data_IF_631364003533
#
_entry.id   IF_631364003533
#
_cell.length_a   1.000
_cell.length_b   1.000
_cell.length_c   1.000
_cell.angle_alpha   90.00
_cell.angle_beta   90.00
_cell.angle_gamma   90.00
#
_symmetry.space_group_name_H-M   'P 1'
#
loop_
_entity.id
_entity.type
_entity.pdbx_description
1 polymer ?
#
# COMPACT_ATOMS: atom_id res chain seq x y z
N UNK A 1 -4.88 -0.14 59.34
CA UNK A 1 -5.10 -0.51 57.94
C UNK A 1 -5.19 -1.65 57.30
N UNK A 2 -5.79 -1.35 56.12
CA UNK A 2 -6.04 -0.70 55.48
C UNK A 2 -6.76 -1.12 53.85
N UNK A 3 -7.99 -1.56 54.41
CA UNK A 3 -9.27 -1.30 53.85
C UNK A 3 -9.17 -0.78 52.68
N UNK A 4 -9.24 0.55 52.80
CA UNK A 4 -9.41 1.76 52.03
C UNK A 4 -8.46 1.86 50.84
N UNK A 5 -7.01 1.41 51.45
CA UNK A 5 -5.96 1.64 50.76
C UNK A 5 -6.19 0.11 49.36
N UNK A 6 -6.62 -0.65 49.70
CA UNK A 6 -7.05 -1.60 48.21
C UNK A 6 -8.07 -1.19 47.45
N UNK A 7 -9.21 -0.57 47.91
CA UNK A 7 -10.48 0.66 46.90
C UNK A 7 -9.54 1.14 46.13
N UNK A 8 -8.58 2.10 46.68
CA UNK A 8 -8.30 3.06 46.27
C UNK A 8 -7.18 2.83 45.21
N UNK A 9 -6.00 1.71 45.73
CA UNK A 9 -5.45 0.88 44.23
C UNK A 9 -6.13 0.37 43.28
N UNK A 10 -6.97 0.40 43.39
CA UNK A 10 -8.10 -0.73 42.59
C UNK A 10 -8.96 0.76 41.41
N UNK A 11 -9.19 1.50 41.75
CA UNK A 11 -9.45 2.67 41.34
C UNK A 11 -8.54 2.83 40.51
N UNK A 12 -7.01 3.48 41.33
CA UNK A 12 -5.96 3.99 40.35
C UNK A 12 -5.51 3.17 39.48
N UNK A 13 -5.48 2.01 39.37
CA UNK A 13 -5.42 0.68 38.32
C UNK A 13 -6.43 0.76 37.27
N UNK A 14 -7.41 1.12 37.72
CA UNK A 14 -8.59 0.84 36.13
C UNK A 14 -8.42 2.94 35.82
N UNK A 15 -8.08 3.86 36.30
CA UNK A 15 -8.19 5.00 36.01
C UNK A 15 -6.48 4.49 34.69
N UNK A 16 -5.74 4.42 35.25
CA UNK A 16 -4.54 4.17 34.51
C UNK A 16 -4.57 3.16 33.31
N UNK A 17 -5.45 2.11 33.27
CA UNK A 17 -6.08 0.95 32.27
C UNK A 17 -7.39 2.14 31.24
N UNK A 18 -8.06 2.86 31.44
CA UNK A 18 -9.08 3.50 30.87
C UNK A 18 -7.74 4.76 30.01
N UNK A 19 -6.77 5.28 30.48
CA UNK A 19 -6.05 6.35 29.95
C UNK A 19 -5.03 6.14 29.02
N UNK A 20 -4.59 4.92 29.29
CA UNK A 20 -3.65 4.10 27.97
C UNK A 20 -4.32 3.06 27.09
N UNK A 21 -5.83 2.92 27.70
CA UNK A 21 -6.97 2.72 26.28
C UNK A 21 -7.33 3.82 25.27
N UNK A 22 -7.40 5.39 25.80
CA UNK A 22 -7.53 6.48 24.85
C UNK A 22 -6.45 6.28 24.04
N UNK A 23 -4.89 6.27 24.09
CA UNK A 23 -4.28 6.91 23.10
C UNK A 23 -4.04 5.65 21.61
N UNK A 24 -4.92 4.65 22.17
CA UNK A 24 -4.73 3.31 20.98
C UNK A 24 -5.84 3.69 20.08
N UNK A 25 -6.84 4.80 20.12
CA UNK A 25 -7.69 5.32 19.71
C UNK A 25 -8.20 6.50 18.64
N UNK A 26 -7.36 7.32 18.72
CA UNK A 26 -7.03 8.28 17.87
C UNK A 26 -6.20 8.05 16.73
N UNK A 27 -4.73 7.15 16.65
CA UNK A 27 -3.76 7.00 15.95
C UNK A 27 -4.97 6.07 14.61
N UNK A 28 -5.98 5.28 14.95
CA UNK A 28 -6.78 4.09 14.31
C UNK A 28 -8.12 5.13 13.43
N UNK A 29 -8.15 6.33 14.14
CA UNK A 29 -8.75 7.34 13.35
C UNK A 29 -8.30 8.28 12.53
N UNK A 30 -7.24 8.36 12.58
CA UNK A 30 -6.15 9.43 11.76
C UNK A 30 -5.92 8.37 10.64
N UNK A 31 -5.66 7.28 10.94
CA UNK A 31 -5.63 6.42 9.89
C UNK A 31 -6.51 5.95 8.77
N UNK A 32 -7.70 5.92 9.77
CA UNK A 32 -8.90 5.98 8.32
C UNK A 32 -9.02 7.06 7.75
N UNK A 33 -9.11 8.01 8.48
CA UNK A 33 -9.15 9.41 7.49
C UNK A 33 -8.11 9.49 6.55
N UNK A 34 -6.65 9.32 6.94
CA UNK A 34 -5.64 9.39 5.95
C UNK A 34 -5.76 8.49 4.95
N UNK A 35 -5.97 6.85 4.97
CA UNK A 35 -6.52 6.14 3.83
C UNK A 35 -7.75 6.28 3.19
N UNK A 36 -8.28 7.23 3.77
CA UNK A 36 -9.77 7.54 2.93
C UNK A 36 -9.61 8.78 2.54
N UNK A 37 -8.44 9.64 2.38
CA UNK A 37 -7.60 10.69 1.84
C UNK A 37 -7.34 10.10 0.34
N UNK A 38 -6.26 9.20 0.86
CA UNK A 38 -5.66 8.55 -0.11
C UNK A 38 -6.32 7.67 -1.49
N UNK A 39 -7.87 7.10 -1.06
CA UNK A 39 -8.58 6.67 -2.01
C UNK A 39 -9.15 8.13 -2.91
N UNK A 40 -10.22 8.85 -2.69
CA UNK A 40 -10.11 9.79 -3.42
C UNK A 40 -9.09 10.48 -3.86
N UNK A 41 -8.20 10.70 -3.60
CA UNK A 41 -7.23 11.19 -4.28
C UNK A 41 -6.28 10.43 -5.44
N UNK A 42 -6.21 9.14 -5.29
CA UNK A 42 -6.19 8.56 -6.48
C UNK A 42 -7.06 8.14 -7.78
N UNK A 43 -8.37 7.92 -6.75
CA UNK A 43 -10.04 8.79 -8.05
C UNK A 43 -9.77 9.58 -8.52
N UNK A 44 -9.11 11.09 -7.59
CA UNK A 44 -9.37 12.24 -8.36
C UNK A 44 -8.19 12.29 -9.82
N UNK A 45 -7.37 11.54 -8.86
CA UNK A 45 -5.71 11.89 -10.42
C UNK A 45 -6.55 10.68 -11.72
N UNK A 46 -6.84 10.24 -11.59
CA UNK A 46 -7.10 8.73 -12.43
C UNK A 46 -8.33 8.96 -13.40
N UNK A 47 -9.20 10.07 -12.39
CA UNK A 47 -10.18 10.88 -13.25
C UNK A 47 -10.38 12.08 -13.62
N UNK A 48 -8.67 12.80 -13.47
CA UNK A 48 -8.82 14.01 -14.51
C UNK A 48 -8.66 13.46 -16.39
N UNK A 49 -9.17 14.51 -16.72
CA UNK A 49 -9.19 14.59 -18.22
C UNK A 49 -8.11 15.57 -18.51
N UNK A 50 -7.46 16.26 -18.07
CA UNK A 50 -6.11 16.89 -18.53
C UNK A 50 -4.75 16.14 -17.90
N UNK A 51 -4.14 15.68 -18.62
CA UNK A 51 -2.63 15.16 -18.52
C UNK A 51 -1.94 15.92 -17.73
N UNK A 52 -1.82 17.32 -18.12
CA UNK A 52 -1.01 18.72 -17.76
C UNK A 52 -1.34 18.79 -15.95
N UNK A 53 -2.26 18.88 -15.71
CA UNK A 53 -2.98 18.86 -14.34
C UNK A 53 -2.30 18.12 -13.33
N UNK A 54 -3.04 17.04 -14.26
CA UNK A 54 -2.33 16.02 -13.37
C UNK A 54 -0.56 15.86 -13.01
N UNK A 55 0.21 15.99 -14.22
CA UNK A 55 1.46 16.48 -14.06
C UNK A 55 1.97 17.17 -13.29
N UNK A 56 1.28 18.52 -13.18
CA UNK A 56 1.86 19.29 -12.11
C UNK A 56 1.30 19.23 -10.95
N UNK A 57 0.46 19.12 -10.12
CA UNK A 57 -0.52 18.69 -9.07
C UNK A 57 0.08 17.61 -8.55
N UNK A 58 0.39 16.13 -8.81
CA UNK A 58 0.68 14.66 -8.86
C UNK A 58 1.83 14.84 -7.41
N UNK A 59 2.97 16.14 -7.83
CA UNK A 59 4.59 16.18 -7.18
C UNK A 59 3.93 16.79 -5.57
N UNK A 60 2.60 17.27 -5.27
CA UNK A 60 2.63 17.47 -3.83
C UNK A 60 1.45 16.61 -3.36
N UNK A 61 0.79 16.07 -4.17
CA UNK A 61 0.50 14.74 -3.90
C UNK A 61 1.22 13.63 -3.07
N UNK A 62 2.51 13.40 -3.61
CA UNK A 62 3.24 12.62 -3.00
C UNK A 62 3.86 12.61 -1.93
N UNK A 63 4.22 14.16 -1.51
CA UNK A 63 5.04 14.67 -0.66
C UNK A 63 3.96 14.54 0.46
N UNK A 64 2.68 14.76 0.11
CA UNK A 64 1.36 14.83 1.45
C UNK A 64 1.42 12.97 1.72
N UNK A 65 1.38 11.94 1.27
CA UNK A 65 1.56 10.40 1.14
C UNK A 65 3.00 10.41 1.95
N UNK A 66 3.60 10.62 1.26
CA UNK A 66 4.91 10.71 2.43
C UNK A 66 5.04 11.35 3.43
N UNK A 67 4.67 12.22 3.69
CA UNK A 67 4.30 12.80 5.58
C UNK A 67 3.40 12.17 6.49
N UNK A 68 2.20 11.67 5.39
CA UNK A 68 1.32 10.23 6.37
C UNK A 68 2.04 9.32 6.66
N UNK A 69 2.61 8.76 6.05
CA UNK A 69 3.52 7.81 6.01
C UNK A 69 4.61 7.63 6.84
N UNK A 70 5.12 8.75 7.43
CA UNK A 70 6.02 9.00 8.08
C UNK A 70 5.18 9.51 9.97
N UNK A 71 3.78 9.16 9.99
CA UNK A 71 2.50 9.21 11.03
C UNK A 71 2.45 7.51 11.55
N UNK A 72 2.77 7.48 10.26
CA UNK A 72 1.73 5.86 9.96
C UNK A 72 2.28 5.12 8.77
N UNK A 73 3.68 4.55 9.43
CA UNK A 73 4.27 3.84 8.39
C UNK A 73 3.45 2.08 7.87
N UNK A 74 2.76 1.94 8.55
CA UNK A 74 2.72 0.82 7.96
C UNK A 74 1.38 0.38 7.97
N UNK A 75 0.57 1.31 7.26
CA UNK A 75 -0.54 1.53 7.02
C UNK A 75 -0.71 0.41 5.69
N UNK A 76 -1.39 -0.40 4.95
CA UNK A 76 -1.23 -1.43 3.56
C UNK A 76 -1.96 -0.29 2.61
N UNK A 77 -3.14 0.74 3.17
CA UNK A 77 -3.71 1.19 2.34
C UNK A 77 -3.26 2.74 1.61
N UNK A 78 -2.21 3.53 2.62
CA UNK A 78 -1.69 4.64 2.52
C UNK A 78 -0.34 4.05 1.56
N UNK A 79 -0.22 3.03 1.84
CA UNK A 79 1.65 2.41 1.09
C UNK A 79 0.96 1.98 -0.34
N UNK A 80 -0.57 1.12 -0.58
CA UNK A 80 -0.60 1.37 -2.06
C UNK A 80 -0.98 2.41 -2.79
N UNK A 81 -1.38 3.38 -2.09
CA UNK A 81 -2.30 4.71 -2.58
C UNK A 81 -0.64 5.29 -3.40
N UNK A 82 0.06 5.33 -2.11
CA UNK A 82 1.83 5.95 -2.53
C UNK A 82 2.25 5.44 -3.48
N UNK A 83 2.58 3.92 -3.48
CA UNK A 83 3.10 3.11 -4.69
C UNK A 83 2.77 3.30 -5.67
N UNK A 84 0.63 3.33 -6.21
CA UNK A 84 0.09 3.57 -7.28
C UNK A 84 0.61 4.94 -8.10
N UNK A 85 0.44 6.22 -7.17
CA UNK A 85 0.66 7.25 -7.47
C UNK A 85 2.23 7.34 -8.02
N UNK A 86 2.96 6.68 -7.55
CA UNK A 86 4.57 7.13 -7.72
C UNK A 86 5.20 6.15 -9.04
N UNK A 87 4.48 5.00 -9.07
CA UNK A 87 4.28 4.17 -10.15
C UNK A 87 3.75 5.17 -11.44
N UNK A 88 2.81 5.54 -11.01
CA UNK A 88 1.91 6.74 -12.41
C UNK A 88 2.68 7.52 -12.63
N UNK A 89 3.20 8.69 -12.30
CA UNK A 89 3.83 9.51 -12.29
C UNK A 89 5.06 9.88 -12.70
N UNK A 90 6.04 8.45 -12.34
CA UNK A 90 7.52 8.05 -12.34
C UNK A 90 7.42 7.77 -14.07
N UNK A 91 6.65 6.84 -14.44
CA UNK A 91 6.22 5.68 -15.27
C UNK A 91 6.10 6.86 -16.89
N UNK A 92 4.85 7.84 -16.21
CA UNK A 92 4.26 8.73 -17.51
C UNK A 92 5.19 10.17 -17.65
N UNK A 93 5.51 11.01 -16.62
CA UNK A 93 5.52 12.46 -16.01
C UNK A 93 7.24 12.75 -16.20
N UNK A 94 7.79 11.88 -15.74
CA UNK A 94 9.09 11.72 -14.97
C UNK A 94 10.54 12.04 -16.47
N UNK A 95 10.78 13.41 -16.90
CA UNK A 95 11.54 13.11 -18.09
C UNK A 95 12.97 12.88 -18.29
N UNK A 96 13.11 12.82 -16.87
CA UNK A 96 14.72 12.36 -17.08
C UNK A 96 14.94 10.80 -16.26
N UNK A 97 15.31 10.13 -17.14
CA UNK A 97 15.50 8.38 -16.67
C UNK A 97 15.35 8.52 -14.75
N UNK A 98 17.07 8.80 -14.75
CA UNK A 98 17.57 8.83 -13.66
C UNK A 98 16.24 9.47 -12.03
N UNK A 99 15.31 9.92 -12.84
CA UNK A 99 14.61 10.55 -11.74
C UNK A 99 13.49 9.14 -11.73
N UNK A 100 13.20 8.77 -13.16
CA UNK A 100 12.50 7.95 -13.48
C UNK A 100 12.56 6.70 -12.55
N UNK A 101 13.62 6.31 -12.61
CA UNK A 101 13.98 5.02 -11.78
C UNK A 101 14.01 5.59 -10.11
N UNK A 102 14.70 6.45 -9.91
CA UNK A 102 14.08 6.58 -8.45
C UNK A 102 12.65 6.22 -8.17
N UNK A 103 12.05 7.53 -8.88
CA UNK A 103 10.26 7.15 -8.44
C UNK A 103 9.60 6.03 -8.54
N UNK A 104 9.73 5.53 -9.48
CA UNK A 104 9.46 4.41 -9.97
C UNK A 104 10.26 3.14 -8.74
N UNK A 105 11.28 3.60 -8.19
CA UNK A 105 12.17 2.31 -7.03
C UNK A 105 11.53 2.52 -5.36
N UNK A 106 11.26 3.90 -5.63
CA UNK A 106 10.48 4.06 -4.42
C UNK A 106 8.77 3.40 -4.51
N UNK A 107 8.18 3.59 -5.35
CA UNK A 107 6.94 2.79 -5.87
C UNK A 107 7.12 1.55 -5.56
N UNK A 108 7.77 0.77 -6.27
CA UNK A 108 8.28 -0.68 -5.48
C UNK A 108 8.12 -0.90 -4.60
N UNK A 109 9.46 -0.20 -3.73
CA UNK A 109 9.50 -0.06 -2.20
C UNK A 109 7.59 -0.38 -1.27
N UNK A 110 7.13 0.79 -1.66
CA UNK A 110 5.74 0.87 -0.95
C UNK A 110 4.84 -0.26 -1.16
N UNK A 111 4.75 -0.54 -2.70
CA UNK A 111 4.43 -1.38 -2.85
C UNK A 111 4.23 -2.93 -1.89
N UNK A 112 5.36 -3.36 -2.41
CA UNK A 112 5.86 -4.62 -1.51
C UNK A 112 5.71 -4.42 -0.17
N UNK A 113 6.13 -3.16 0.55
CA UNK A 113 5.27 -3.20 2.10
C UNK A 113 4.11 -3.32 2.06
N UNK A 114 2.79 -2.70 1.17
CA UNK A 114 1.40 -2.87 1.54
C UNK A 114 0.78 -4.55 1.17
N UNK A 115 1.79 -4.74 0.26
CA UNK A 115 1.20 -6.45 0.31
C UNK A 115 2.03 -7.30 1.20
N UNK A 116 3.20 -6.91 1.98
CA UNK A 116 3.50 -7.96 2.91
C UNK A 116 2.54 -7.74 3.75
N UNK A 117 2.38 -6.87 4.43
CA UNK A 117 1.06 -6.46 5.74
C UNK A 117 0.45 -6.56 5.42
N UNK A 118 -0.27 -6.73 4.14
CA UNK A 118 -1.64 -7.44 3.92
C UNK A 118 -2.06 -8.95 3.81
N UNK A 119 -0.74 -9.25 3.30
CA UNK A 119 -0.66 -10.38 3.01
C UNK A 119 0.92 -11.11 3.17
N UNK A 120 0.84 -11.25 4.33
CA UNK A 120 2.36 -12.33 5.00
C UNK A 120 3.23 -13.09 4.24
N UNK A 121 2.40 -14.03 3.30
CA UNK A 121 3.50 -14.80 2.33
C UNK A 121 3.79 -13.97 1.47
N UNK A 122 3.88 -12.64 1.07
CA UNK A 122 4.41 -12.20 -0.06
C UNK A 122 5.49 -11.58 0.49
N UNK A 123 6.08 -11.64 2.32
CA UNK A 123 7.29 -10.69 2.66
C UNK A 123 8.47 -11.86 2.31
N UNK A 124 8.08 -12.93 2.01
CA UNK A 124 9.05 -13.78 1.37
C UNK A 124 9.69 -13.26 -0.12
N UNK A 125 8.57 -13.22 -1.06
CA UNK A 125 8.86 -13.89 -2.41
C UNK A 125 9.81 -13.06 -3.04
N UNK A 126 10.79 -11.96 -2.15
CA UNK A 126 11.87 -11.86 -3.34
C UNK A 126 13.28 -13.10 -2.15
N UNK A 127 13.26 -13.67 -3.69
CA UNK A 127 14.09 -14.56 -3.36
C UNK A 127 13.48 -16.32 -3.32
N UNK A 128 12.45 -16.44 -3.04
CA UNK A 128 11.94 -17.66 -3.26
C UNK A 128 11.89 -18.00 -4.72
N UNK A 129 11.36 -19.34 -5.25
CA UNK A 129 11.73 -19.96 -5.94
C UNK A 129 10.67 -19.51 -7.00
N UNK A 130 10.18 -20.29 -8.09
CA UNK A 130 9.22 -19.56 -8.73
C UNK A 130 7.85 -20.45 -8.57
N UNK A 131 8.07 -21.71 -8.06
CA UNK A 131 7.19 -22.82 -7.81
C UNK A 131 6.50 -22.27 -6.11
N UNK A 132 7.52 -21.76 -5.14
CA UNK A 132 7.49 -21.73 -3.78
C UNK A 132 6.41 -20.30 -4.13
N UNK A 133 6.69 -19.21 -4.69
CA UNK A 133 5.90 -17.91 -5.25
C UNK A 133 4.51 -18.29 -5.62
N UNK A 134 4.58 -19.20 -6.63
CA UNK A 134 2.90 -19.74 -7.19
C UNK A 134 2.15 -20.10 -6.37
N UNK A 135 2.75 -21.15 -5.31
CA UNK A 135 1.68 -21.74 -4.67
C UNK A 135 1.17 -21.06 -3.54
N UNK A 136 1.36 -19.53 -3.04
CA UNK A 136 0.91 -18.80 -2.62
C UNK A 136 0.04 -18.08 -3.05
N UNK A 137 -0.35 -18.22 -4.23
CA UNK A 137 -1.14 -17.28 -4.98
C UNK A 137 -2.63 -17.65 -4.78
N UNK A 138 -2.96 -18.96 -4.57
CA UNK A 138 -4.28 -19.47 -4.42
C UNK A 138 -4.97 -19.25 -3.38
N UNK A 139 -4.15 -18.54 -2.23
CA UNK A 139 -4.50 -18.17 -0.87
C UNK A 139 -5.10 -16.31 -0.85
N UNK A 140 -4.76 -15.68 -1.98
CA UNK A 140 -4.97 -14.27 -1.99
C UNK A 140 -6.46 -14.43 -2.06
N UNK A 141 -7.06 -13.54 -1.80
CA UNK A 141 -8.93 -13.47 -1.47
C UNK A 141 -8.94 -11.77 -1.98
N UNK A 142 -10.15 -11.29 -2.19
CA UNK A 142 -10.85 -10.25 -2.95
C UNK A 142 -10.41 -8.64 -1.68
N UNK A 143 -9.97 -9.07 -0.21
CA UNK A 143 -9.38 -7.86 0.07
C UNK A 143 -7.87 -7.57 -0.25
N UNK A 144 -7.30 -8.80 -0.66
CA UNK A 144 -6.06 -8.17 -1.34
C UNK A 144 -5.85 -7.97 -2.50
N UNK A 145 -7.05 -7.53 -3.09
CA UNK A 145 -7.08 -6.96 -4.53
C UNK A 145 -6.87 -5.35 -4.27
N UNK A 146 -6.51 -4.65 -4.02
CA UNK A 146 -5.96 -3.07 -3.72
C UNK A 146 -4.43 -3.66 -3.63
N UNK A 147 -3.92 -4.11 -2.59
CA UNK A 147 -2.45 -4.35 -2.59
C UNK A 147 -2.13 -5.45 -3.67
N UNK A 148 -2.89 -6.23 -4.24
CA UNK A 148 -2.00 -6.81 -5.48
C UNK A 148 -1.76 -5.78 -6.52
N UNK A 149 -2.89 -4.68 -7.08
CA UNK A 149 -3.01 -3.93 -7.73
C UNK A 149 -1.94 -2.99 -7.97
N UNK A 150 -1.48 -2.46 -6.31
CA UNK A 150 -0.59 -1.68 -6.49
C UNK A 150 0.96 -2.22 -6.59
N UNK A 151 1.07 -3.37 -6.01
CA UNK A 151 2.05 -4.32 -6.08
C UNK A 151 2.40 -4.27 -8.01
N UNK A 152 1.95 -4.78 -8.73
CA UNK A 152 1.62 -5.30 -10.07
C UNK A 152 2.13 -3.78 -10.70
N UNK A 153 1.52 -2.83 -10.77
CA UNK A 153 1.51 -1.38 -11.27
C UNK A 153 2.99 -0.99 -10.56
N UNK A 154 3.29 -1.05 -9.39
CA UNK A 154 4.97 -0.26 -9.02
C UNK A 154 6.33 -1.06 -9.91
N UNK A 155 5.38 -2.34 -9.92
CA UNK A 155 6.70 -3.21 -10.27
C UNK A 155 6.59 -2.91 -11.94
N UNK A 156 5.54 -2.80 -12.67
CA UNK A 156 5.85 -2.84 -14.16
C UNK A 156 6.31 -1.56 -14.16
N UNK A 157 5.80 -0.28 -13.45
CA UNK A 157 6.56 0.88 -13.61
C UNK A 157 7.87 0.90 -13.76
N UNK A 158 8.76 -0.38 -12.84
CA UNK A 158 9.83 -0.02 -12.15
C UNK A 158 10.58 -1.05 -13.01
N UNK A 159 10.01 -1.97 -13.80
CA UNK A 159 10.55 -2.53 -15.01
C UNK A 159 10.94 -1.89 -16.24
N UNK A 160 9.94 -1.17 -16.44
CA UNK A 160 9.99 -0.48 -17.87
C UNK A 160 11.06 1.04 -17.42
N UNK A 161 11.42 1.35 -16.46
CA UNK A 161 12.38 2.40 -15.96
C UNK A 161 13.26 1.83 -15.73
N UNK A 162 13.85 0.14 -16.05
CA UNK A 162 15.05 -0.78 -15.74
C UNK A 162 15.01 -1.58 -16.48
N UNK A 163 14.10 -1.05 -17.72
CA UNK A 163 14.50 -2.27 -18.70
C UNK A 163 15.79 -2.65 -19.12
N UNK A 164 17.06 -2.03 -18.85
CA UNK A 164 18.19 -2.41 -19.15
C UNK A 164 18.74 -3.41 -17.91
N UNK A 165 18.01 -3.58 -16.85
CA UNK A 165 18.41 -4.69 -15.92
C UNK A 165 17.32 -6.03 -15.84
N UNK A 166 18.49 -7.01 -16.45
CA UNK A 166 17.79 -8.46 -16.53
C UNK A 166 17.25 -9.19 -15.34
N UNK A 167 17.43 -8.28 -13.95
CA UNK A 167 17.10 -8.42 -12.95
C UNK A 167 15.30 -8.42 -12.83
N UNK A 168 15.74 -7.04 -12.92
CA UNK A 168 13.84 -6.51 -13.50
C UNK A 168 13.01 -7.25 -14.23
N UNK A 169 13.42 -7.78 -15.80
CA UNK A 169 12.93 -8.08 -16.19
C UNK A 169 12.18 -9.91 -15.98
N UNK A 170 13.31 -10.22 -15.42
CA UNK A 170 13.15 -11.44 -14.55
C UNK A 170 12.04 -12.13 -13.60
N UNK A 171 11.38 -10.82 -13.22
CA UNK A 171 10.19 -10.29 -12.71
C UNK A 171 9.03 -10.94 -13.76
N UNK A 172 8.57 -10.45 -14.81
CA UNK A 172 7.94 -10.30 -15.60
C UNK A 172 6.77 -11.55 -15.56
N UNK A 173 7.26 -12.96 -15.16
CA UNK A 173 6.72 -14.35 -15.30
C UNK A 173 5.87 -14.02 -14.00
N UNK A 174 6.73 -13.71 -12.97
CA UNK A 174 5.49 -13.39 -11.50
C UNK A 174 4.75 -12.79 -11.43
N UNK A 175 4.92 -11.63 -11.85
CA UNK A 175 4.02 -10.34 -12.19
C UNK A 175 2.48 -11.05 -12.93
N UNK A 176 2.93 -11.80 -14.22
CA UNK A 176 1.79 -12.03 -15.38
C UNK A 176 0.83 -13.51 -14.35
N UNK A 177 1.59 -14.11 -13.52
CA UNK A 177 1.10 -15.51 -12.48
C UNK A 177 -0.19 -14.22 -11.55
N UNK A 178 0.79 -13.43 -10.62
CA UNK A 178 0.21 -12.57 -10.30
C UNK A 178 -1.74 -12.02 -10.46
N UNK A 179 -1.39 -10.99 -11.88
CA UNK A 179 -2.09 -10.46 -12.73
C UNK A 179 -3.25 -11.49 -12.81
N UNK A 180 -2.88 -12.94 -13.12
CA UNK A 180 -4.08 -13.33 -13.62
C UNK A 180 -5.11 -14.12 -12.15
N UNK A 181 -4.14 -14.13 -11.38
CA UNK A 181 -4.82 -14.31 -9.84
C UNK A 181 -5.86 -13.20 -9.32
N UNK A 182 -5.55 -11.81 -9.89
CA UNK A 182 -5.51 -10.25 -9.45
C UNK A 182 -6.96 -10.39 -10.26
N UNK A 183 -7.18 -10.83 -11.79
CA UNK A 183 -8.43 -10.83 -12.30
C UNK A 183 -9.67 -12.05 -11.71
N UNK A 184 -9.26 -12.73 -11.13
CA UNK A 184 -10.32 -13.81 -10.27
C UNK A 184 -10.85 -13.39 -9.39
N UNK A 185 -9.47 -12.79 -7.99
CA UNK A 185 -9.88 -12.20 -7.37
C UNK A 185 -11.14 -11.06 -6.98
N UNK A 186 -10.70 -9.78 -8.28
CA UNK A 186 -10.80 -8.54 -8.67
C UNK A 186 -12.65 -8.43 -8.85
N UNK A 187 -13.36 -9.48 -10.08
CA UNK A 187 -14.11 -9.49 -10.82
C UNK A 187 -15.35 -10.28 -9.66
N UNK A 188 -14.90 -11.10 -8.51
CA UNK A 188 -16.02 -11.60 -7.32
C UNK A 188 -16.00 -9.89 -6.56
N UNK A 189 -15.61 -9.30 -6.25
CA UNK A 189 -15.68 -8.15 -5.75
C UNK A 189 -16.75 -7.01 -6.08
N UNK A 190 -16.73 -6.87 -7.93
CA UNK A 190 -17.23 -6.32 -8.94
C UNK A 190 -18.82 -6.80 -8.49
N UNK A 191 -18.82 -8.67 -8.89
CA UNK A 191 -20.32 -9.31 -8.67
C UNK A 191 -20.99 -9.11 -6.97
N UNK A 192 -20.22 -8.88 -5.72
CA UNK A 192 -20.63 -8.77 -4.57
C UNK A 192 -21.39 -7.58 -4.31
N UNK A 193 -20.66 -6.32 -5.36
CA UNK A 193 -20.96 -4.66 -5.49
C UNK A 193 -22.69 -4.56 -5.57
N UNK A 194 -22.63 -5.40 -6.62
CA UNK A 194 -23.88 -5.33 -7.13
C UNK A 194 -24.93 -6.24 -6.79
N UNK A 195 -24.64 -6.84 -5.72
CA UNK A 195 -26.36 -6.85 -5.17
C UNK A 195 -26.64 -5.87 -3.87
#
# INVERSE_FOLDING_TARGET
MSIPYRLCLRVVQLALIGLLGLHTGCASLISNAASGLADQLSAAVTNQSDPETVRDGAPAYMLLLDGLLEGNPDDPKLLAAAASLYASYGAVFADNPNRAARLTERARHYAERALCISYAQSCQWNGATYEAYEATLAALKNKHSNTVYAYSVAWLAYIRTHSDDWKALAKLPHLEALLHRYIEISDAAKATRSI
#
